data_IF_927809858499
#
_entry.id   IF_927809858499
#
_cell.length_a   1.000
_cell.length_b   1.000
_cell.length_c   1.000
_cell.angle_alpha   90.00
_cell.angle_beta   90.00
_cell.angle_gamma   90.00
#
_symmetry.space_group_name_H-M   'P 1'
#
loop_
_entity.id
_entity.type
_entity.pdbx_description
1 polymer ?
#
# COMPACT_ATOMS: atom_id res chain seq x y z
N UNK A 1 -37.98 -28.87 -31.59
CA UNK A 1 -37.37 -27.81 -31.93
C UNK A 1 -38.06 -26.53 -32.18
N UNK A 2 -37.92 -25.92 -30.70
CA UNK A 2 -38.51 -24.48 -30.41
C UNK A 2 -37.07 -23.58 -29.63
N UNK A 3 -36.43 -22.71 -30.32
CA UNK A 3 -35.76 -22.05 -29.67
C UNK A 3 -36.17 -20.69 -29.71
N UNK A 4 -35.86 -20.07 -28.71
CA UNK A 4 -35.63 -18.40 -27.95
C UNK A 4 -35.35 -18.28 -26.72
N UNK A 5 -34.10 -18.82 -26.39
CA UNK A 5 -33.33 -17.52 -26.30
C UNK A 5 -33.77 -16.19 -25.46
N UNK A 6 -33.05 -16.45 -24.16
CA UNK A 6 -32.98 -15.41 -22.88
C UNK A 6 -33.22 -13.90 -23.42
N UNK A 7 -34.30 -13.05 -23.20
CA UNK A 7 -34.10 -11.42 -23.09
C UNK A 7 -34.09 -10.99 -21.70
N UNK A 8 -32.86 -10.74 -21.38
CA UNK A 8 -32.77 -9.93 -20.42
C UNK A 8 -31.83 -8.37 -20.96
N UNK A 9 -32.00 -7.79 -21.38
CA UNK A 9 -31.61 -6.24 -21.91
C UNK A 9 -32.02 -5.40 -20.63
N UNK A 10 -30.94 -4.89 -19.59
CA UNK A 10 -30.84 -3.73 -19.66
C UNK A 10 -29.94 -3.12 -18.76
N UNK A 11 -28.66 -2.29 -18.44
CA UNK A 11 -28.18 -1.83 -17.64
C UNK A 11 -28.58 -0.94 -16.82
N UNK A 12 -27.95 -1.07 -15.64
CA UNK A 12 -27.61 0.41 -15.26
C UNK A 12 -26.37 -0.40 -13.67
N UNK A 13 -25.00 0.20 -13.89
CA UNK A 13 -24.36 0.16 -12.99
C UNK A 13 -22.64 0.78 -13.74
N UNK A 14 -22.45 1.70 -13.73
CA UNK A 14 -20.82 1.84 -14.60
C UNK A 14 -20.28 2.30 -13.47
N UNK A 15 -19.39 1.60 -12.62
CA UNK A 15 -18.59 0.96 -11.29
C UNK A 15 -17.00 0.54 -11.92
N UNK A 16 -16.35 1.65 -12.87
CA UNK A 16 -15.36 2.45 -12.92
C UNK A 16 -14.84 3.99 -13.40
N UNK A 17 -14.81 4.74 -12.29
CA UNK A 17 -14.58 6.26 -12.28
C UNK A 17 -13.11 6.18 -12.99
N UNK A 18 -13.15 6.11 -14.09
CA UNK A 18 -12.09 6.40 -14.73
C UNK A 18 -12.38 7.07 -16.35
N UNK A 19 -12.70 7.50 -16.85
CA UNK A 19 -13.25 7.72 -18.09
C UNK A 19 -13.40 9.94 -17.88
N UNK A 20 -12.01 10.60 -18.27
CA UNK A 20 -12.31 11.54 -18.39
C UNK A 20 -11.02 11.86 -18.76
N UNK A 21 -10.42 11.20 -20.39
CA UNK A 21 -9.37 11.52 -20.83
C UNK A 21 -9.62 12.13 -22.23
N UNK A 22 -10.00 13.72 -22.32
CA UNK A 22 -9.64 14.10 -24.06
C UNK A 22 -8.90 15.69 -23.60
N UNK A 23 -9.45 16.43 -22.65
CA UNK A 23 -9.38 17.39 -21.94
C UNK A 23 -7.71 17.70 -21.00
N UNK A 24 -7.34 16.22 -20.48
CA UNK A 24 -6.48 16.61 -19.17
C UNK A 24 -5.35 16.05 -19.67
N UNK A 25 -5.12 15.47 -20.94
CA UNK A 25 -3.52 15.65 -21.28
C UNK A 25 -2.34 16.74 -21.62
N UNK A 26 -3.42 17.37 -22.20
CA UNK A 26 -2.59 18.85 -22.64
C UNK A 26 -2.22 19.94 -21.48
N UNK A 27 -2.99 19.72 -20.42
CA UNK A 27 -3.15 20.58 -19.35
C UNK A 27 -2.27 19.91 -18.20
N UNK A 28 -2.45 18.89 -18.08
CA UNK A 28 -1.37 17.71 -17.61
C UNK A 28 0.03 18.40 -17.95
N UNK A 29 0.16 17.85 -19.00
CA UNK A 29 1.29 18.65 -20.17
C UNK A 29 1.97 19.49 -19.23
N UNK A 30 1.00 20.57 -19.63
CA UNK A 30 1.87 21.86 -18.96
C UNK A 30 1.80 22.27 -17.52
N UNK A 31 1.20 21.42 -16.67
CA UNK A 31 1.53 21.33 -15.11
C UNK A 31 2.82 20.39 -14.81
N UNK A 32 3.41 19.87 -15.32
CA UNK A 32 4.61 19.13 -16.01
C UNK A 32 5.65 20.09 -16.49
N UNK A 33 5.44 20.54 -17.30
CA UNK A 33 6.18 21.36 -17.66
C UNK A 33 6.66 22.70 -16.88
N UNK A 34 5.31 23.40 -16.22
CA UNK A 34 5.94 24.53 -15.20
C UNK A 34 6.59 23.65 -13.88
N UNK A 35 6.27 22.33 -13.57
CA UNK A 35 6.60 22.16 -12.59
C UNK A 35 8.36 21.22 -12.40
N UNK A 36 8.57 21.08 -13.60
CA UNK A 36 10.18 21.11 -14.06
C UNK A 36 11.00 21.97 -14.24
N UNK A 37 10.44 23.22 -14.71
CA UNK A 37 11.15 24.32 -15.32
C UNK A 37 11.50 24.94 -13.88
N UNK A 38 10.61 25.25 -12.83
CA UNK A 38 10.59 26.02 -11.86
C UNK A 38 10.42 25.29 -10.23
N UNK A 39 9.95 24.34 -10.24
CA UNK A 39 9.59 23.69 -9.19
C UNK A 39 8.34 24.21 -8.43
N UNK A 40 7.76 24.70 -8.94
CA UNK A 40 6.55 25.90 -8.93
C UNK A 40 5.56 24.55 -7.60
N UNK A 41 4.68 25.36 -6.97
CA UNK A 41 4.05 24.70 -6.00
C UNK A 41 2.80 24.37 -5.94
N UNK A 42 2.06 24.94 -6.90
CA UNK A 42 0.60 25.36 -7.36
C UNK A 42 0.67 24.04 -8.17
N UNK A 43 1.69 24.05 -8.98
CA UNK A 43 1.85 22.87 -10.24
C UNK A 43 1.93 21.28 -9.55
N UNK A 44 2.59 21.44 -8.70
CA UNK A 44 2.93 20.48 -7.79
C UNK A 44 1.54 19.94 -6.89
N UNK A 45 0.93 20.90 -6.11
CA UNK A 45 -0.29 20.55 -5.51
C UNK A 45 -1.26 19.76 -6.73
N UNK A 46 -1.41 20.34 -7.95
CA UNK A 46 -2.40 20.21 -8.57
C UNK A 46 -2.04 18.23 -9.61
N UNK A 47 -0.97 18.63 -9.44
CA UNK A 47 -0.10 17.20 -10.00
C UNK A 47 -0.61 15.97 -8.83
N UNK A 48 0.13 16.41 -7.44
CA UNK A 48 -0.52 15.40 -6.49
C UNK A 48 -2.10 15.14 -5.87
N UNK A 49 -3.12 16.07 -6.28
CA UNK A 49 -4.10 15.98 -6.08
C UNK A 49 -4.59 14.74 -7.82
N UNK A 50 -4.30 14.82 -8.60
CA UNK A 50 -4.17 14.41 -10.24
C UNK A 50 -4.22 13.05 -9.58
N UNK A 51 -2.81 12.58 -8.98
CA UNK A 51 -2.38 11.22 -9.05
C UNK A 51 -2.89 10.66 -7.45
N UNK A 52 -3.78 11.42 -6.69
CA UNK A 52 -3.71 10.94 -5.30
C UNK A 52 -4.95 9.80 -5.87
N UNK A 53 -5.46 9.29 -6.22
CA UNK A 53 -6.76 7.89 -6.55
C UNK A 53 -5.40 7.01 -7.17
N UNK A 54 -4.20 7.29 -7.83
CA UNK A 54 -3.76 6.30 -8.62
C UNK A 54 -2.54 5.86 -6.88
N UNK A 55 -2.22 6.55 -6.07
CA UNK A 55 -1.22 6.35 -4.91
C UNK A 55 -2.28 5.58 -4.09
N UNK A 56 -3.27 5.71 -4.23
CA UNK A 56 -4.68 5.24 -2.93
C UNK A 56 -4.88 3.89 -3.62
N UNK A 57 -4.90 4.00 -4.73
CA UNK A 57 -5.57 1.98 -5.49
C UNK A 57 -3.94 1.67 -5.21
N UNK A 58 -2.80 1.78 -5.39
CA UNK A 58 -1.51 1.00 -5.37
C UNK A 58 -1.70 0.86 -3.93
N UNK A 59 -1.31 1.93 -2.75
CA UNK A 59 -1.82 1.56 -1.44
C UNK A 59 -2.72 -0.05 -0.96
N UNK A 60 -3.49 0.67 -1.74
CA UNK A 60 -5.01 -0.45 -1.37
C UNK A 60 -4.59 -2.16 -1.86
N UNK A 61 -3.82 -2.20 -2.90
CA UNK A 61 -3.90 -3.48 -3.70
C UNK A 61 -2.17 -3.80 -2.61
N UNK A 62 -1.60 -3.20 -2.03
CA UNK A 62 -0.30 -3.47 -1.74
C UNK A 62 -0.92 -3.87 -0.38
N UNK A 63 -1.53 -3.30 0.47
CA UNK A 63 -2.48 -4.11 1.78
C UNK A 63 -3.17 -4.99 1.47
N UNK A 64 -4.02 -5.51 0.40
CA UNK A 64 -4.34 -6.18 -0.21
C UNK A 64 -3.55 -7.76 -0.39
N UNK A 65 -2.82 -7.41 -1.24
CA UNK A 65 -1.65 -8.64 -1.01
C UNK A 65 -0.73 -8.64 -0.10
N UNK A 66 -0.66 -8.32 0.97
CA UNK A 66 -0.13 -8.47 2.04
C UNK A 66 -1.01 -9.10 2.77
N UNK A 67 -1.86 -8.59 3.11
CA UNK A 67 -3.24 -9.78 3.60
C UNK A 67 -3.41 -11.14 3.22
N UNK A 68 -3.25 -11.05 1.89
CA UNK A 68 -3.64 -12.57 1.40
C UNK A 68 -2.29 -13.20 0.92
N UNK A 69 -0.78 -12.99 1.50
CA UNK A 69 0.47 -13.33 1.40
C UNK A 69 0.49 -14.26 2.80
N UNK A 70 -0.35 -13.72 3.92
CA UNK A 70 0.27 -13.80 5.31
C UNK A 70 -1.33 -14.89 5.73
N UNK A 71 -0.71 -16.20 6.07
CA UNK A 71 -1.53 -17.14 7.03
C UNK A 71 -1.37 -16.48 8.43
N UNK A 72 -2.52 -16.12 8.22
CA UNK A 72 -2.86 -15.63 10.26
C UNK A 72 -1.61 -16.27 11.42
N UNK A 73 -1.12 -17.88 10.91
CA UNK A 73 -0.23 -18.58 11.98
C UNK A 73 1.17 -17.86 11.92
N UNK A 74 1.58 -17.51 10.62
CA UNK A 74 3.29 -17.24 10.68
C UNK A 74 3.64 -15.67 12.07
N UNK A 75 2.51 -14.70 11.98
CA UNK A 75 2.45 -13.58 12.64
C UNK A 75 2.20 -13.67 14.05
N UNK A 76 1.32 -14.68 14.37
CA UNK A 76 0.99 -15.16 16.06
C UNK A 76 2.65 -15.97 16.41
N UNK A 77 3.10 -16.87 15.49
CA UNK A 77 4.31 -17.56 16.08
C UNK A 77 5.43 -16.39 15.95
N UNK A 78 5.61 -15.72 14.92
CA UNK A 78 6.64 -14.94 15.27
C UNK A 78 6.63 -13.74 16.23
N UNK A 79 5.48 -13.27 16.74
CA UNK A 79 4.94 -12.49 17.74
C UNK A 79 5.07 -13.22 19.40
N UNK A 80 4.65 -14.48 18.91
CA UNK A 80 4.94 -15.29 20.30
C UNK A 80 6.61 -15.69 20.64
N UNK A 81 7.41 -16.01 19.85
CA UNK A 81 9.09 -15.92 20.16
C UNK A 81 9.13 -15.01 20.62
N UNK A 82 9.26 -13.66 19.69
CA UNK A 82 9.37 -12.08 20.54
C UNK A 82 8.74 -12.26 21.80
N UNK A 83 7.63 -12.29 22.01
CA UNK A 83 7.19 -12.54 23.61
C UNK A 83 7.93 -12.81 24.74
N UNK A 84 8.76 -14.78 24.07
CA UNK A 84 8.90 -15.22 25.32
C UNK A 84 10.86 -14.78 25.74
N UNK A 85 10.98 -14.02 24.22
CA UNK A 85 12.53 -13.83 24.53
C UNK A 85 11.92 -11.86 25.48
N UNK A 86 11.06 -11.51 24.94
CA UNK A 86 10.65 -10.09 25.96
C UNK A 86 10.49 -10.31 27.68
N UNK A 87 10.16 -11.53 27.50
CA UNK A 87 9.80 -12.24 29.10
C UNK A 87 11.01 -12.69 29.79
N UNK A 88 11.98 -13.10 28.97
CA UNK A 88 13.09 -12.98 29.19
C UNK A 88 14.44 -11.91 29.92
N UNK A 89 14.11 -10.74 28.75
CA UNK A 89 14.77 -9.77 29.11
C UNK A 89 14.24 -8.40 29.84
N UNK A 90 13.06 -8.58 30.47
CA UNK A 90 12.14 -7.41 30.60
C UNK A 90 12.98 -7.71 32.01
N UNK A 91 13.36 -6.17 32.82
CA UNK A 91 13.95 -5.67 33.87
C UNK A 91 12.89 -4.89 34.43
N UNK A 92 11.99 -4.35 35.67
CA UNK A 92 10.89 -3.64 36.40
C UNK A 92 12.11 -2.89 36.80
N UNK A 93 13.19 -2.76 36.91
CA UNK A 93 13.78 -1.62 37.59
C UNK A 93 14.43 -0.84 36.25
N UNK A 94 14.16 -0.93 35.09
CA UNK A 94 14.98 -0.24 34.16
C UNK A 94 12.97 0.07 33.32
N UNK A 95 12.37 -0.51 33.44
CA UNK A 95 11.39 -0.42 32.33
C UNK A 95 9.99 -0.21 33.33
N UNK A 96 8.92 0.56 32.77
CA UNK A 96 7.71 0.88 33.18
C UNK A 96 7.10 -0.27 33.80
N UNK A 97 6.48 -1.07 32.41
CA UNK A 97 5.63 -2.47 32.31
C UNK A 97 5.90 -3.08 31.42
N UNK A 98 6.13 -4.14 31.69
CA UNK A 98 6.26 -5.24 30.77
C UNK A 98 5.22 -5.20 29.42
N UNK A 99 3.72 -4.97 29.89
CA UNK A 99 2.99 -4.51 28.18
C UNK A 99 3.19 -3.31 27.81
N UNK A 100 4.47 -2.10 28.11
CA UNK A 100 4.66 -1.77 27.23
C UNK A 100 6.09 -1.93 26.56
N UNK A 101 7.27 -2.83 27.39
CA UNK A 101 8.11 -3.06 26.59
C UNK A 101 8.00 -4.06 26.02
N UNK A 102 7.14 -5.10 26.16
CA UNK A 102 7.06 -6.40 25.26
C UNK A 102 6.02 -6.47 23.88
N UNK A 103 5.22 -5.47 24.02
CA UNK A 103 4.29 -4.74 22.91
C UNK A 103 5.47 -4.40 21.86
N UNK A 104 6.21 -3.37 21.81
CA UNK A 104 7.44 -3.05 21.33
C UNK A 104 8.27 -4.10 20.34
N UNK A 105 8.92 -4.97 21.42
CA UNK A 105 9.34 -6.18 20.56
C UNK A 105 8.28 -7.27 19.87
N UNK A 106 7.42 -7.34 20.41
CA UNK A 106 6.30 -8.31 19.57
C UNK A 106 5.91 -7.49 18.08
N UNK A 107 5.49 -6.29 17.86
CA UNK A 107 5.27 -5.58 16.94
C UNK A 107 6.85 -5.53 16.40
N UNK A 108 7.41 -5.41 16.27
CA UNK A 108 8.70 -5.06 15.59
C UNK A 108 9.03 -6.54 14.74
N UNK A 109 8.78 -7.79 15.21
CA UNK A 109 8.88 -9.23 14.92
C UNK A 109 7.85 -9.49 14.10
N UNK A 110 7.13 -8.86 14.33
CA UNK A 110 5.74 -9.42 13.13
C UNK A 110 6.11 -8.40 11.87
N UNK A 111 6.50 -6.93 12.09
CA UNK A 111 7.11 -6.11 11.03
C UNK A 111 8.01 -6.53 10.31
N UNK A 112 9.18 -7.66 10.92
CA UNK A 112 10.05 -7.73 10.51
C UNK A 112 10.32 -8.95 9.82
N UNK A 113 9.00 -10.22 10.09
CA UNK A 113 8.18 -10.93 9.20
C UNK A 113 7.78 -10.89 8.51
N UNK A 114 6.94 -9.28 7.78
CA UNK A 114 6.31 -8.89 6.82
C UNK A 114 7.23 -8.06 6.57
N UNK A 115 8.58 -7.56 6.38
CA UNK A 115 9.67 -7.44 5.65
C UNK A 115 10.14 -8.37 4.89
N UNK A 116 10.38 -9.33 5.30
CA UNK A 116 10.81 -11.19 4.69
C UNK A 116 10.33 -11.32 3.53
N UNK A 117 8.77 -11.23 3.79
CA UNK A 117 7.63 -11.84 2.89
C UNK A 117 7.73 -11.05 1.66
N UNK A 118 7.79 -9.70 1.92
CA UNK A 118 7.76 -8.19 0.82
C UNK A 118 8.92 -8.09 0.07
N UNK A 119 10.32 -8.90 0.47
CA UNK A 119 11.73 -8.98 -0.33
C UNK A 119 12.20 -7.46 -0.47
N UNK A 120 13.41 -7.44 0.53
CA UNK A 120 13.77 -5.41 0.81
C UNK A 120 15.54 -5.61 -0.13
N UNK A 121 15.48 -6.59 -0.93
CA UNK A 121 16.46 -6.89 -1.86
C UNK A 121 16.45 -6.10 -3.57
N UNK A 122 15.45 -5.57 -3.96
CA UNK A 122 15.92 -4.96 -4.86
C UNK A 122 15.80 -2.94 -5.06
N UNK A 123 17.11 -2.42 -4.43
CA UNK A 123 17.46 -0.89 -5.24
C UNK A 123 16.98 -0.82 -6.23
N UNK A 124 16.24 -0.31 -6.48
CA UNK A 124 16.16 0.08 -7.91
C UNK A 124 17.21 1.04 -8.85
N UNK A 125 18.48 0.75 -8.45
CA UNK A 125 19.23 1.51 -9.00
C UNK A 125 19.79 1.35 -10.26
N UNK A 126 19.26 -0.25 -11.06
CA UNK A 126 19.30 -0.08 -12.20
C UNK A 126 17.82 -0.35 -13.03
N UNK A 127 17.35 0.80 -12.73
CA UNK A 127 15.94 0.96 -13.63
C UNK A 127 16.37 2.23 -13.90
N UNK A 128 16.88 2.33 -15.45
CA UNK A 128 17.41 3.80 -16.41
C UNK A 128 15.69 3.98 -16.64
N UNK A 129 15.16 4.89 -16.28
CA UNK A 129 13.77 5.51 -16.43
C UNK A 129 13.65 6.36 -17.67
N UNK A 130 13.01 5.45 -18.76
CA UNK A 130 13.25 6.12 -20.31
C UNK A 130 12.65 7.87 -20.38
#
# INVERSE_FOLDING_TARGET
>A
MSNDTDEIESNDEPTVRGATRTSDGTELRKLWDRFRASGDVESRNALTEFYFDMVRANAENIAKILFEAIEEGDFSQAGAVAFFEALNDYDPDVHNTFEEFGSIAIRRAIVDEIRGLVGTEQTPEDVDYP
#
